data_IF_126352052797
#
_entry.id   IF_126352052797
#
_cell.length_a   1.000
_cell.length_b   1.000
_cell.length_c   1.000
_cell.angle_alpha   90.00
_cell.angle_beta   90.00
_cell.angle_gamma   90.00
#
_symmetry.space_group_name_H-M   'P 1'
#
loop_
_entity.id
_entity.type
_entity.pdbx_description
1 polymer ?
#
# COMPACT_ATOMS: atom_id res chain seq x y z
N UNK A 1 49.24 28.47 -4.61
CA UNK A 1 48.35 27.90 -5.47
C UNK A 1 47.41 28.95 -5.72
N UNK A 2 47.33 28.96 -7.23
CA UNK A 2 46.71 30.44 -7.89
C UNK A 2 45.40 29.74 -8.73
N UNK A 3 44.40 30.01 -7.44
CA UNK A 3 42.98 29.50 -7.89
C UNK A 3 42.49 30.64 -9.07
N UNK A 4 41.96 29.99 -10.12
CA UNK A 4 41.45 30.56 -11.41
C UNK A 4 40.12 31.65 -11.35
N UNK A 5 40.29 33.05 -11.31
CA UNK A 5 39.26 33.54 -10.84
C UNK A 5 37.85 32.44 -11.56
N UNK A 6 37.50 31.96 -12.91
CA UNK A 6 36.99 31.36 -13.70
C UNK A 6 36.53 29.89 -12.85
N UNK A 7 37.63 29.52 -11.85
CA UNK A 7 37.11 28.24 -11.05
C UNK A 7 36.08 28.67 -9.95
N UNK A 8 36.54 29.45 -9.41
CA UNK A 8 36.36 30.83 -8.22
C UNK A 8 34.60 30.62 -8.58
N UNK A 9 34.53 31.78 -9.65
CA UNK A 9 32.92 32.07 -10.30
C UNK A 9 32.43 30.62 -10.56
N UNK A 10 33.29 29.76 -11.19
CA UNK A 10 31.92 28.61 -11.32
C UNK A 10 31.97 27.86 -10.02
N UNK A 11 32.72 27.93 -9.11
CA UNK A 11 31.93 27.08 -7.40
C UNK A 11 31.01 27.83 -6.79
N UNK A 12 31.22 29.36 -7.08
CA UNK A 12 30.59 30.36 -6.51
C UNK A 12 28.74 30.02 -6.85
N UNK A 13 28.92 29.93 -7.97
CA UNK A 13 27.38 29.56 -8.97
C UNK A 13 26.67 28.41 -8.34
N UNK A 14 27.44 27.61 -8.53
CA UNK A 14 27.19 26.08 -7.99
C UNK A 14 26.78 26.18 -7.07
N UNK A 15 27.47 26.84 -6.13
CA UNK A 15 27.25 26.97 -4.31
C UNK A 15 25.81 27.57 -4.25
N UNK A 16 25.92 29.08 -4.66
CA UNK A 16 24.53 29.46 -4.16
C UNK A 16 23.33 28.73 -4.68
N UNK A 17 23.64 28.10 -5.71
CA UNK A 17 21.77 27.46 -6.58
C UNK A 17 21.70 26.44 -5.80
N UNK A 18 22.67 25.58 -5.26
CA UNK A 18 22.78 24.70 -4.44
C UNK A 18 22.10 25.35 -3.15
N UNK A 19 22.23 26.28 -2.66
CA UNK A 19 22.30 26.99 -0.86
C UNK A 19 20.41 27.62 -1.16
N UNK A 20 19.77 27.80 -2.64
CA UNK A 20 18.98 28.44 -2.88
C UNK A 20 17.60 27.93 -2.67
N UNK A 21 18.01 26.53 -2.52
CA UNK A 21 16.97 25.26 -2.85
C UNK A 21 16.20 25.17 -1.25
N UNK A 22 14.96 25.14 -1.12
CA UNK A 22 13.98 25.41 0.27
C UNK A 22 14.27 23.73 0.84
N UNK A 23 14.72 23.65 1.98
CA UNK A 23 15.09 22.60 3.12
C UNK A 23 13.79 21.21 2.85
N UNK A 24 12.98 21.63 1.99
CA UNK A 24 11.23 20.95 1.52
C UNK A 24 11.60 20.48 0.18
N UNK A 25 12.68 21.11 -0.70
CA UNK A 25 12.66 20.52 -1.81
C UNK A 25 14.10 19.40 -1.66
N UNK A 26 14.79 19.16 -0.30
CA UNK A 26 15.35 17.54 -0.09
C UNK A 26 14.51 16.92 0.54
N UNK A 27 13.11 17.51 1.06
CA UNK A 27 12.36 16.00 1.17
C UNK A 27 11.47 15.34 -0.54
N UNK A 28 11.35 16.54 -1.63
CA UNK A 28 10.95 15.72 -2.88
C UNK A 28 11.71 15.07 -3.25
N UNK A 29 13.50 15.26 -2.87
CA UNK A 29 14.69 14.53 -3.55
C UNK A 29 15.28 13.26 -2.29
N UNK A 30 13.99 12.36 -2.02
CA UNK A 30 14.66 11.19 -1.16
C UNK A 30 15.25 10.38 -2.38
N UNK A 31 16.14 10.18 -1.55
CA UNK A 31 17.62 9.21 -2.75
C UNK A 31 17.22 8.12 -3.12
N UNK A 32 16.44 7.54 -1.98
CA UNK A 32 16.12 6.47 -2.13
C UNK A 32 14.16 6.18 -3.16
N UNK A 33 13.57 7.36 -2.90
CA UNK A 33 12.69 7.14 -3.80
C UNK A 33 13.02 7.56 -5.09
N UNK A 34 13.75 8.56 -5.49
CA UNK A 34 14.57 8.66 -6.73
C UNK A 34 15.00 7.41 -7.45
N UNK A 35 15.81 6.54 -6.71
CA UNK A 35 16.09 5.36 -7.10
C UNK A 35 15.28 4.02 -7.31
N UNK A 36 14.13 4.58 -6.73
CA UNK A 36 12.44 3.21 -7.12
C UNK A 36 12.24 3.59 -8.29
N UNK A 37 12.58 5.13 -8.17
CA UNK A 37 11.72 5.72 -9.58
C UNK A 37 12.15 6.07 -10.60
N UNK A 38 13.38 5.72 -10.98
CA UNK A 38 14.93 5.63 -12.10
C UNK A 38 14.98 4.37 -12.02
N UNK A 39 14.73 3.44 -11.25
CA UNK A 39 15.36 2.14 -10.60
C UNK A 39 15.46 1.26 -12.15
N UNK A 40 16.19 0.29 -12.43
CA UNK A 40 16.26 -0.39 -13.63
C UNK A 40 15.14 -1.35 -13.62
N UNK A 41 14.23 -1.85 -14.74
CA UNK A 41 13.06 -2.20 -14.61
C UNK A 41 12.76 -3.69 -14.39
N UNK A 42 14.26 -4.39 -14.33
CA UNK A 42 14.62 -5.72 -14.39
C UNK A 42 13.88 -6.44 -13.29
N UNK A 43 13.39 -6.02 -11.84
CA UNK A 43 12.90 -6.16 -10.86
C UNK A 43 11.37 -6.31 -11.30
N UNK A 44 11.02 -7.65 -11.58
CA UNK A 44 9.84 -8.02 -11.37
C UNK A 44 9.06 -8.44 -9.79
N UNK A 45 7.89 -7.77 -9.47
CA UNK A 45 7.46 -8.32 -8.10
C UNK A 45 6.21 -9.35 -8.63
N UNK A 46 6.27 -10.10 -7.10
CA UNK A 46 5.28 -11.02 -7.41
C UNK A 46 4.46 -11.17 -6.22
N UNK A 47 3.25 -11.58 -5.87
CA UNK A 47 2.57 -11.36 -4.87
C UNK A 47 2.00 -12.31 -4.32
N UNK A 48 1.96 -13.26 -3.78
CA UNK A 48 1.76 -15.08 -3.34
C UNK A 48 0.84 -15.18 -2.80
N UNK A 49 -0.21 -15.35 -2.46
CA UNK A 49 -1.24 -15.70 -1.31
C UNK A 49 -1.55 -17.31 -1.07
N UNK A 50 -1.16 -17.79 -0.09
CA UNK A 50 -1.89 -19.52 -0.01
C UNK A 50 -2.91 -19.85 0.82
N UNK A 51 -4.04 -19.84 -0.18
CA UNK A 51 -5.42 -20.23 0.60
C UNK A 51 -5.56 -20.89 1.22
N UNK A 52 -4.47 -22.16 0.84
CA UNK A 52 -5.04 -22.98 2.18
C UNK A 52 -4.49 -22.62 3.66
N UNK A 53 -3.51 -21.50 4.50
CA UNK A 53 -3.67 -20.97 5.13
C UNK A 53 -4.34 -19.91 5.36
N UNK A 54 -5.18 -19.61 4.67
CA UNK A 54 -6.06 -18.70 5.24
C UNK A 54 -7.07 -18.82 6.30
N UNK A 55 -6.97 -18.01 7.13
CA UNK A 55 -8.33 -18.11 8.42
C UNK A 55 -9.07 -17.19 8.59
N UNK A 56 -9.27 -16.64 7.20
CA UNK A 56 -10.12 -15.56 7.20
C UNK A 56 -10.62 -14.41 8.16
N UNK A 57 -9.37 -14.27 8.68
CA UNK A 57 -8.73 -12.82 9.93
C UNK A 57 -9.18 -11.32 9.48
N UNK A 58 -8.88 -11.07 8.05
CA UNK A 58 -9.48 -9.66 7.34
C UNK A 58 -7.64 -8.85 7.64
N UNK A 59 -6.60 -8.88 7.89
CA UNK A 59 -5.66 -8.33 8.71
C UNK A 59 -4.58 -7.79 7.30
N UNK A 60 -5.00 -8.48 6.61
CA UNK A 60 -4.73 -8.31 5.00
C UNK A 60 -5.58 -6.59 4.30
N UNK A 61 -6.78 -7.28 4.84
CA UNK A 61 -7.54 -6.31 4.27
C UNK A 61 -7.44 -4.68 5.50
N UNK A 62 -7.25 -4.47 6.38
CA UNK A 62 -6.75 -4.23 7.49
C UNK A 62 -5.53 -3.35 7.14
N UNK A 63 -4.46 -3.84 7.17
CA UNK A 63 -3.74 -3.61 5.71
C UNK A 63 -4.15 -3.07 4.85
N UNK A 64 -3.43 -2.78 3.83
CA UNK A 64 -4.22 -2.26 2.62
C UNK A 64 -4.52 -0.68 2.54
N UNK A 65 -5.87 -0.91 3.80
CA UNK A 65 -6.78 0.47 3.96
C UNK A 65 -5.83 0.89 4.83
N UNK A 66 -4.80 0.64 6.06
CA UNK A 66 -3.65 1.48 6.48
C UNK A 66 -2.44 2.28 5.90
N UNK A 67 -1.69 1.23 5.10
CA UNK A 67 -0.74 1.64 4.64
C UNK A 67 -1.26 2.29 3.05
N UNK A 68 -2.57 2.45 2.49
CA UNK A 68 -2.99 3.10 1.31
C UNK A 68 -3.41 4.14 1.74
N UNK A 69 -3.52 4.55 3.31
CA UNK A 69 -4.51 5.52 3.45
C UNK A 69 -5.61 5.96 2.78
N UNK A 70 -7.02 4.40 2.72
CA UNK A 70 -7.86 4.25 2.43
C UNK A 70 -8.87 5.03 3.64
N UNK A 71 -9.95 5.50 3.47
CA UNK A 71 -10.88 5.83 4.83
C UNK A 71 -11.40 4.50 5.19
N UNK A 72 -11.12 4.32 6.11
CA UNK A 72 -11.15 3.31 7.45
C UNK A 72 -12.74 2.78 7.56
N UNK A 73 -13.10 3.57 7.71
CA UNK A 73 -15.00 3.44 8.16
C UNK A 73 -15.94 3.41 6.96
N UNK A 74 -15.22 3.69 5.53
CA UNK A 74 -15.44 3.57 4.65
C UNK A 74 -15.96 2.02 3.86
N UNK A 75 -16.74 1.72 3.39
CA UNK A 75 -17.11 0.33 2.44
C UNK A 75 -16.53 0.17 1.15
N UNK A 76 -15.27 0.88 0.96
CA UNK A 76 -14.37 1.25 -0.15
C UNK A 76 -12.95 0.41 0.48
N UNK A 77 -12.46 -0.65 -0.39
CA UNK A 77 -11.12 -0.93 -0.26
C UNK A 77 -10.69 -1.69 -1.82
N UNK A 78 -9.28 -1.36 -1.51
CA UNK A 78 -8.28 -2.19 -2.89
C UNK A 78 -8.19 -3.65 -2.57
N UNK A 79 -8.09 -4.01 -1.61
CA UNK A 79 -8.14 -6.02 -1.66
C UNK A 79 -9.41 -6.16 -0.66
N UNK A 80 -10.39 -7.51 -0.82
CA UNK A 80 -11.11 -7.82 -0.18
C UNK A 80 -10.89 -9.20 -0.01
N UNK A 81 -11.57 -10.05 0.38
CA UNK A 81 -11.76 -11.97 0.64
C UNK A 81 -12.94 -11.80 0.85
N UNK A 82 -13.65 -13.22 0.41
CA UNK A 82 -14.99 -13.63 0.14
C UNK A 82 -14.83 -14.89 1.07
N UNK A 83 -16.15 -15.08 1.58
CA UNK A 83 -16.20 -15.83 2.32
C UNK A 83 -17.72 -17.11 1.34
N UNK A 84 -17.03 -18.33 1.25
CA UNK A 84 -18.12 -19.00 0.15
C UNK A 84 -18.72 -20.27 1.95
N UNK A 85 -19.91 -20.15 1.90
CA UNK A 85 -21.02 -20.67 2.80
C UNK A 85 -21.94 -21.84 2.01
N UNK A 86 -21.39 -23.32 2.49
CA UNK A 86 -22.24 -23.74 1.55
C UNK A 86 -23.28 -24.89 3.10
N UNK A 87 -24.67 -24.51 2.48
CA UNK A 87 -25.09 -24.62 3.71
C UNK A 87 -25.76 -26.45 3.59
N UNK A 88 -26.16 -26.97 4.64
CA UNK A 88 -26.89 -28.71 4.34
C UNK A 88 -27.32 -29.16 3.59
N UNK A 89 -28.18 -27.80 3.16
CA UNK A 89 -29.66 -28.49 2.50
C UNK A 89 -29.07 -27.82 0.93
N UNK A 90 -28.04 -27.01 0.56
CA UNK A 90 -26.76 -27.23 -0.83
C UNK A 90 -26.85 -26.06 -1.25
N UNK A 91 -27.50 -25.15 -0.17
CA UNK A 91 -27.45 -23.16 -0.58
C UNK A 91 -26.19 -22.55 -0.81
N UNK A 92 -25.75 -21.85 -1.48
CA UNK A 92 -24.32 -21.25 -1.43
C UNK A 92 -25.08 -20.04 -1.56
N UNK A 93 -24.34 -19.32 -0.01
CA UNK A 93 -24.08 -18.37 0.43
C UNK A 93 -22.42 -17.43 0.33
N UNK A 94 -22.83 -16.15 -0.34
CA UNK A 94 -21.19 -15.51 -0.77
C UNK A 94 -21.39 -14.43 0.04
N UNK A 95 -20.32 -13.95 1.19
CA UNK A 95 -20.43 -12.42 1.65
C UNK A 95 -19.04 -11.89 1.58
N UNK A 96 -18.93 -10.23 1.92
CA UNK A 96 -17.77 -9.37 1.76
C UNK A 96 -18.35 -8.47 3.02
N UNK A 97 -18.28 -8.46 4.56
CA UNK A 97 -18.84 -7.05 5.01
C UNK A 97 -17.69 -6.80 4.73
N UNK A 98 -17.41 -5.22 4.59
CA UNK A 98 -16.73 -4.79 4.91
C UNK A 98 -15.37 -4.50 4.20
N UNK A 99 -15.32 -6.00 3.00
CA UNK A 99 -14.77 -6.42 2.34
C UNK A 99 -13.97 -7.40 3.25
N UNK A 100 -14.27 -7.87 4.14
CA UNK A 100 -13.73 -8.78 5.61
C UNK A 100 -12.68 -8.08 6.27
N UNK A 101 -12.57 -6.48 6.58
CA UNK A 101 -11.81 -6.12 7.19
C UNK A 101 -11.61 -6.16 8.30
N UNK A 102 -12.96 -7.13 9.13
CA UNK A 102 -12.71 -6.86 10.24
C UNK A 102 -12.43 -8.75 10.68
N UNK A 103 -12.84 -9.26 9.64
CA UNK A 103 -12.44 -11.03 9.82
C UNK A 103 -13.80 -11.39 9.48
N UNK A 104 -14.12 -13.26 9.40
CA UNK A 104 -15.18 -13.91 9.83
C UNK A 104 -15.48 -14.77 11.06
N UNK A 105 -15.93 -13.26 11.83
CA UNK A 105 -16.20 -13.73 13.60
C UNK A 105 -17.17 -14.34 13.75
N UNK A 106 -18.12 -14.42 12.99
CA UNK A 106 -19.67 -14.49 13.31
C UNK A 106 -19.95 -15.12 11.80
N UNK A 107 -21.11 -16.17 12.46
CA UNK A 107 -21.80 -17.37 11.41
C UNK A 107 -23.31 -16.60 10.61
N UNK A 108 -23.26 -15.41 10.79
CA UNK A 108 -24.36 -14.25 10.54
C UNK A 108 -23.30 -14.16 8.57
N UNK A 109 -24.23 -13.84 7.95
CA UNK A 109 -24.09 -13.84 6.71
C UNK A 109 -24.75 -12.89 5.95
N UNK A 110 -24.59 -11.62 5.52
CA UNK A 110 -25.23 -10.52 4.75
C UNK A 110 -26.34 -9.93 5.91
N UNK A 111 -26.12 -10.25 7.19
CA UNK A 111 -27.20 -10.06 7.95
C UNK A 111 -28.29 -10.95 8.87
N UNK A 112 -28.02 -12.27 8.10
CA UNK A 112 -29.07 -13.51 8.34
C UNK A 112 -28.26 -14.22 9.07
N UNK A 113 -29.08 -14.73 9.81
CA UNK A 113 -28.65 -16.02 10.75
C UNK A 113 -28.74 -17.24 10.14
N UNK A 114 -27.77 -17.32 8.96
CA UNK A 114 -28.24 -18.79 8.12
C UNK A 114 -27.48 -19.88 9.04
N UNK A 115 -28.35 -20.65 9.58
CA UNK A 115 -28.09 -21.99 10.81
C UNK A 115 -27.36 -22.94 9.15
N UNK A 116 -25.77 -23.37 10.10
CA UNK A 116 -25.18 -24.46 9.12
C UNK A 116 -26.02 -25.87 8.70
#
# INVERSE_FOLDING_TARGET
MSCSRRKFLKNAFTGSIAASLPVTAFKFLNPAEVQASIGDAKVRWAFLVDVQKCVGCGFCVKACKLENDIPYDLPVTRTWVERYVITKDGKEHIDSPMGARDGYTSPVIEGDDIKP
#
